data_IF_742683727803
#
_entry.id   IF_742683727803
#
_cell.length_a   1.000
_cell.length_b   1.000
_cell.length_c   1.000
_cell.angle_alpha   90.00
_cell.angle_beta   90.00
_cell.angle_gamma   90.00
#
_symmetry.space_group_name_H-M   'P 1'
#
loop_
_entity.id
_entity.type
_entity.pdbx_description
1 polymer ?
#
# COMPACT_ATOMS: atom_id res chain seq x y z
N UNK A 1 12.01 -0.98 12.73
CA UNK A 1 11.31 -1.85 12.31
C UNK A 1 11.20 -1.55 10.46
N UNK A 2 11.75 -2.20 9.53
CA UNK A 2 11.89 -1.29 8.37
C UNK A 2 10.28 -1.07 8.03
N UNK A 3 10.92 0.41 7.37
CA UNK A 3 9.51 1.37 6.52
C UNK A 3 8.64 0.46 6.06
N UNK A 4 9.19 0.03 4.75
CA UNK A 4 8.62 -1.05 4.08
C UNK A 4 7.77 -1.95 4.64
N UNK A 5 8.28 -2.67 5.40
CA UNK A 5 6.92 -3.38 6.36
C UNK A 5 6.00 -3.04 6.95
N UNK A 6 6.13 -2.04 7.53
CA UNK A 6 5.05 -0.79 8.57
C UNK A 6 4.12 -0.64 7.18
N UNK A 7 4.78 0.30 6.10
CA UNK A 7 4.26 0.36 4.98
C UNK A 7 2.87 -1.23 4.16
N UNK A 8 3.91 -2.08 4.03
CA UNK A 8 3.55 -2.94 3.36
C UNK A 8 2.14 -3.28 4.32
N UNK A 9 2.32 -3.26 5.76
CA UNK A 9 1.11 -3.99 6.92
C UNK A 9 -0.10 -2.83 6.57
N UNK A 10 -0.04 -1.61 6.79
CA UNK A 10 -0.56 -1.05 6.37
C UNK A 10 -1.50 -0.94 5.10
N UNK A 11 -1.57 -1.30 3.67
CA UNK A 11 -1.52 -1.77 2.31
C UNK A 11 -2.57 -3.21 2.76
N UNK A 12 -1.69 -3.92 3.42
CA UNK A 12 -2.58 -5.42 3.43
C UNK A 12 -4.10 -5.63 4.29
N UNK A 13 -4.08 -3.96 6.03
CA UNK A 13 -5.15 -3.97 6.41
C UNK A 13 -6.15 -3.30 5.84
N UNK A 14 -5.95 -2.34 5.16
CA UNK A 14 -6.96 -1.57 3.90
C UNK A 14 -7.78 -2.64 2.96
N UNK A 15 -6.83 -3.82 2.43
CA UNK A 15 -7.14 -4.50 1.75
C UNK A 15 -8.57 -5.35 2.09
N UNK A 16 -8.04 -6.55 3.16
CA UNK A 16 -8.68 -6.98 3.89
C UNK A 16 -9.73 -6.32 4.82
N UNK A 17 -9.43 -4.71 5.12
CA UNK A 17 -11.26 -4.33 5.30
C UNK A 17 -12.15 -3.90 4.61
N UNK A 18 -11.75 -3.95 3.15
CA UNK A 18 -12.37 -4.18 2.21
C UNK A 18 -12.81 -5.28 1.25
N UNK A 19 -12.37 -6.09 2.23
CA UNK A 19 -12.78 -7.45 1.13
C UNK A 19 -11.81 -7.66 -0.13
N UNK A 20 -10.80 -6.93 -0.51
CA UNK A 20 -10.30 -7.17 -1.74
C UNK A 20 -9.20 -7.78 -1.72
N UNK A 21 -9.19 -8.83 -2.57
CA UNK A 21 -8.68 -9.85 -3.25
C UNK A 21 -6.71 -8.69 -3.78
N UNK A 22 -5.37 -9.58 -3.78
CA UNK A 22 -4.35 -8.90 -3.94
C UNK A 22 -4.62 -8.25 -5.76
N UNK A 23 -5.42 -9.03 -6.35
CA UNK A 23 -6.07 -8.89 -7.83
C UNK A 23 -6.59 -7.76 -7.92
N UNK A 24 -7.39 -7.64 -7.21
CA UNK A 24 -8.59 -6.54 -7.17
C UNK A 24 -7.94 -5.14 -6.72
N UNK A 25 -6.99 -5.16 -5.65
CA UNK A 25 -6.11 -4.00 -5.39
C UNK A 25 -5.08 -3.67 -6.68
N UNK A 26 -4.76 -4.95 -7.43
CA UNK A 26 -3.99 -4.47 -8.06
C UNK A 26 -4.21 -3.82 -9.32
N UNK A 27 -5.68 -4.24 -9.62
CA UNK A 27 -6.75 -3.60 -10.93
C UNK A 27 -6.62 -2.38 -10.64
N UNK A 28 -6.95 -1.87 -8.92
CA UNK A 28 -7.34 -0.78 -8.57
C UNK A 28 -6.63 0.24 -8.99
N UNK A 29 -4.87 0.34 -8.40
CA UNK A 29 -4.10 0.69 -8.71
C UNK A 29 -2.97 0.92 -9.54
N UNK A 30 -3.83 0.18 -10.86
CA UNK A 30 -2.93 -0.22 -11.37
C UNK A 30 -1.56 -0.41 -12.04
N UNK A 31 -1.60 -1.67 -11.51
CA UNK A 31 -0.44 -2.19 -10.87
C UNK A 31 -0.44 -4.03 -11.03
N UNK A 32 0.39 -5.23 -10.67
CA UNK A 32 0.55 -6.47 -10.42
C UNK A 32 0.02 -6.66 -9.00
N UNK A 33 -0.38 -8.33 -9.37
CA UNK A 33 -1.02 -8.61 -8.22
C UNK A 33 0.72 -8.79 -7.64
N UNK A 34 1.76 -9.12 -7.99
CA UNK A 34 2.66 -9.64 -7.91
C UNK A 34 3.66 -8.41 -6.99
N UNK A 35 3.18 -7.42 -7.66
CA UNK A 35 3.90 -6.02 -7.19
C UNK A 35 3.13 -5.82 -5.86
N UNK A 36 1.21 -5.65 -5.71
CA UNK A 36 0.76 -5.75 -4.68
C UNK A 36 1.16 -7.26 -3.08
N UNK A 37 1.49 -8.22 -3.57
CA UNK A 37 2.57 -8.69 -2.83
C UNK A 37 3.35 -8.47 -2.19
N UNK A 38 4.65 -7.86 -3.30
CA UNK A 38 5.66 -7.53 -2.94
C UNK A 38 6.11 -5.99 -1.71
N UNK A 39 5.28 -5.62 -2.20
CA UNK A 39 4.69 -4.19 -0.73
C UNK A 39 4.14 -4.68 0.38
N UNK A 40 3.23 -5.71 0.41
CA UNK A 40 2.47 -6.64 1.29
C UNK A 40 3.23 -7.19 2.75
N UNK A 41 4.56 -7.22 1.52
CA UNK A 41 5.31 -7.91 2.39
C UNK A 41 6.78 -7.59 2.93
N UNK A 42 6.65 -5.97 2.44
CA UNK A 42 7.77 -5.01 2.49
C UNK A 42 9.22 -5.44 1.60
N UNK A 43 8.94 -6.49 0.51
CA UNK A 43 10.31 -6.78 -0.08
C UNK A 43 10.37 -5.48 -1.11
N UNK A 44 9.58 -4.56 -1.47
CA UNK A 44 9.44 -3.99 -2.40
C UNK A 44 9.32 -2.46 -1.49
N UNK A 45 9.96 -1.50 -2.02
CA UNK A 45 9.27 -0.03 -1.60
C UNK A 45 8.55 1.13 -2.38
N UNK A 46 7.48 0.96 -1.62
CA UNK A 46 6.25 1.83 -2.48
C UNK A 46 6.91 3.20 -2.52
N UNK A 47 6.80 3.21 -3.66
CA UNK A 47 7.11 4.61 -4.69
C UNK A 47 6.21 6.21 -4.32
N UNK A 48 6.17 7.30 -4.67
CA UNK A 48 5.38 7.99 -4.02
C UNK A 48 4.17 8.11 -4.51
N UNK A 49 3.88 8.09 -6.05
CA UNK A 49 3.12 7.66 -7.16
C UNK A 49 1.87 6.80 -6.08
N UNK A 50 2.23 5.24 -5.23
CA UNK A 50 1.37 4.74 -4.61
C UNK A 50 1.14 4.87 -3.41
N UNK A 51 1.74 5.54 -3.28
CA UNK A 51 2.17 6.12 -1.33
C UNK A 51 0.62 7.22 -1.49
N UNK A 52 0.89 8.45 -2.72
CA UNK A 52 -0.20 9.56 -2.81
C UNK A 52 -1.54 8.73 -3.29
N UNK A 53 -1.71 7.62 -3.94
CA UNK A 53 -3.05 7.08 -4.63
C UNK A 53 -3.57 6.43 -2.85
N UNK A 54 -2.87 5.82 -2.31
CA UNK A 54 -3.02 5.26 -0.89
C UNK A 54 -3.56 5.94 -0.10
N UNK A 55 -2.70 7.27 -0.11
CA UNK A 55 -3.18 8.51 0.91
C UNK A 55 -4.10 8.92 0.47
N UNK A 56 -4.65 9.39 -1.34
CA UNK A 56 -6.37 10.17 -1.77
C UNK A 56 -7.63 8.59 -1.45
N UNK A 57 -7.10 7.39 -0.80
CA UNK A 57 -8.11 6.57 -0.69
C UNK A 57 -8.10 6.13 0.74
N UNK A 58 -7.44 6.99 1.48
CA UNK A 58 -7.86 7.39 2.84
C UNK A 58 -7.06 5.81 3.53
N UNK A 59 -6.15 5.45 2.92
CA UNK A 59 -5.33 4.23 3.09
C UNK A 59 -4.74 4.62 4.69
N UNK A 60 -4.02 5.72 4.52
CA UNK A 60 -2.75 6.14 5.25
C UNK A 60 -3.13 7.84 5.89
N UNK A 61 -2.79 8.20 6.87
CA UNK A 61 -2.91 9.95 7.59
C UNK A 61 -1.79 10.55 6.65
N UNK A 62 -2.06 11.83 6.79
CA UNK A 62 -1.40 12.90 6.01
C UNK A 62 0.09 12.45 6.80
N UNK A 63 -0.21 12.57 8.37
CA UNK A 63 1.39 12.65 9.22
C UNK A 63 2.18 11.35 8.57
N UNK A 64 1.82 10.17 7.81
CA UNK A 64 2.18 9.44 7.52
C UNK A 64 3.36 9.82 6.15
N UNK A 65 2.93 10.43 5.22
CA UNK A 65 3.26 10.63 3.89
C UNK A 65 4.56 11.46 3.96
N UNK A 66 4.57 12.82 4.86
CA UNK A 66 5.45 13.94 4.72
C UNK A 66 6.10 13.70 6.37
N UNK A 67 7.21 13.23 6.57
CA UNK A 67 7.93 13.36 7.42
C UNK A 67 8.33 14.72 7.72
N UNK A 68 7.43 15.54 8.65
CA UNK A 68 7.99 16.82 9.02
C UNK A 68 9.54 16.51 9.72
#
# INVERSE_FOLDING_TARGET
MELNKFIGTKIKKFRESRNMTQDELAELLDTTRQSISRYENGERKANQDLLFELYRMNLISTLFVFPV
#
